data_IF_813813422366
#
_entry.id   IF_813813422366
#
_cell.length_a   1.000
_cell.length_b   1.000
_cell.length_c   1.000
_cell.angle_alpha   90.00
_cell.angle_beta   90.00
_cell.angle_gamma   90.00
#
_symmetry.space_group_name_H-M   'P 1'
#
loop_
_entity.id
_entity.type
_entity.pdbx_description
1 polymer ?
#
# COMPACT_ATOMS: atom_id res chain seq x y z
N UNK A 1 -33.13 9.68 16.51
CA UNK A 1 -33.08 8.95 14.85
C UNK A 1 -31.58 9.97 14.22
N UNK A 2 -31.29 11.36 14.49
CA UNK A 2 -30.47 12.10 13.71
C UNK A 2 -29.50 11.88 14.28
N UNK A 3 -29.05 11.67 15.89
CA UNK A 3 -27.72 12.22 16.48
C UNK A 3 -26.83 10.46 15.81
N UNK A 4 -27.71 9.54 15.63
CA UNK A 4 -27.01 8.18 14.89
C UNK A 4 -26.52 8.18 12.96
N UNK A 5 -27.70 9.03 12.64
CA UNK A 5 -26.81 9.03 11.25
C UNK A 5 -25.87 10.53 11.20
N UNK A 6 -25.73 11.53 11.93
CA UNK A 6 -24.57 12.52 11.99
C UNK A 6 -22.96 11.60 12.14
N UNK A 7 -23.34 11.07 13.55
CA UNK A 7 -22.09 9.95 13.86
C UNK A 7 -21.78 9.36 12.98
N UNK A 8 -22.48 8.83 11.68
CA UNK A 8 -21.97 7.66 10.48
C UNK A 8 -21.10 8.46 9.78
N UNK A 9 -21.79 10.14 9.10
CA UNK A 9 -21.36 10.90 8.68
C UNK A 9 -19.84 11.13 9.24
N UNK A 10 -20.09 11.76 10.17
CA UNK A 10 -18.39 11.89 10.90
C UNK A 10 -17.75 11.23 11.04
N UNK A 11 -17.71 9.23 10.46
CA UNK A 11 -16.65 8.84 10.71
C UNK A 11 -16.16 8.68 9.15
N UNK A 12 -17.28 8.73 8.04
CA UNK A 12 -17.20 8.15 6.89
C UNK A 12 -16.17 9.47 6.30
N UNK A 13 -16.67 10.65 6.62
CA UNK A 13 -15.52 11.78 6.65
C UNK A 13 -13.80 11.86 7.29
N UNK A 14 -14.20 11.45 8.15
CA UNK A 14 -12.66 11.08 8.84
C UNK A 14 -11.96 9.51 7.88
N UNK A 15 -12.65 8.56 7.48
CA UNK A 15 -11.73 7.81 6.76
C UNK A 15 -11.37 8.09 5.65
N UNK A 16 -12.45 8.78 5.09
CA UNK A 16 -12.18 9.30 3.52
C UNK A 16 -10.88 10.37 3.80
N UNK A 17 -10.77 11.46 4.60
CA UNK A 17 -9.69 12.10 5.02
C UNK A 17 -8.84 12.04 5.31
N UNK A 18 -8.72 10.60 6.06
CA UNK A 18 -7.84 9.77 5.96
C UNK A 18 -6.71 9.10 5.03
N UNK A 19 -7.54 8.94 4.22
CA UNK A 19 -7.18 7.86 2.92
C UNK A 19 -6.43 8.90 1.68
N UNK A 20 -7.48 9.80 1.52
CA UNK A 20 -7.50 10.62 0.16
C UNK A 20 -6.58 11.64 -0.13
N UNK A 21 -6.74 12.41 1.09
CA UNK A 21 -5.80 13.64 0.54
C UNK A 21 -4.16 13.41 0.97
N UNK A 22 -3.20 14.16 0.21
CA UNK A 22 -1.89 13.67 -0.30
C UNK A 22 -1.90 12.52 -0.23
N UNK A 23 -2.57 11.57 -1.32
CA UNK A 23 -2.93 10.41 -1.74
C UNK A 23 -1.58 10.57 -3.29
N UNK A 24 -0.70 9.36 -3.00
CA UNK A 24 0.24 9.48 -4.43
C UNK A 24 0.70 7.70 -4.56
N UNK A 25 1.22 6.83 -5.23
CA UNK A 25 1.60 6.08 -6.17
C UNK A 25 3.09 5.81 -5.32
N UNK A 26 3.26 4.47 -4.72
CA UNK A 26 4.43 4.37 -4.34
C UNK A 26 4.69 2.69 -5.45
N UNK A 27 6.00 1.89 -5.69
CA UNK A 27 5.83 1.38 -6.10
C UNK A 27 7.13 0.43 -5.57
N UNK A 28 6.44 -0.74 -5.48
CA UNK A 28 7.49 -2.22 -5.44
C UNK A 28 7.40 -3.42 -6.19
N UNK A 29 8.43 -3.62 -6.66
CA UNK A 29 8.94 -4.49 -7.42
C UNK A 29 9.49 -6.17 -7.08
N UNK A 30 8.66 -6.96 -7.71
CA UNK A 30 8.99 -8.72 -6.31
C UNK A 30 8.65 -9.81 -7.64
N UNK A 31 10.00 -10.75 -7.18
CA UNK A 31 9.74 -11.77 -7.95
C UNK A 31 9.01 -12.98 -7.38
N UNK A 32 7.66 -13.12 -7.63
CA UNK A 32 6.79 -14.00 -7.28
C UNK A 32 6.38 -14.84 -7.96
N UNK A 33 6.11 -16.14 -7.56
CA UNK A 33 5.22 -17.66 -7.99
C UNK A 33 3.96 -16.83 -8.56
N UNK A 34 3.08 -17.71 -9.50
CA UNK A 34 2.20 -17.35 -9.88
C UNK A 34 0.83 -17.40 -8.87
N UNK A 35 1.04 -18.74 -8.30
CA UNK A 35 0.17 -18.96 -7.60
C UNK A 35 0.63 -18.10 -6.19
N UNK A 36 1.33 -17.20 -6.19
CA UNK A 36 1.40 -16.00 -4.90
C UNK A 36 0.13 -14.83 -6.01
N UNK A 37 0.88 -14.54 -7.14
CA UNK A 37 0.15 -13.54 -7.60
C UNK A 37 -1.30 -13.90 -7.64
N UNK A 38 -1.69 -14.71 -8.03
CA UNK A 38 -3.31 -15.50 -8.24
C UNK A 38 -3.94 -15.11 -6.19
N UNK A 39 -3.06 -14.92 -5.23
CA UNK A 39 -4.14 -14.53 -4.05
C UNK A 39 -4.68 -13.15 -4.07
N UNK A 40 -3.77 -12.63 -4.77
CA UNK A 40 -4.16 -11.19 -4.87
C UNK A 40 -5.31 -10.74 -5.92
N UNK A 41 -6.81 -11.08 -5.65
CA UNK A 41 -8.14 -10.74 -6.25
C UNK A 41 -8.27 -9.20 -6.06
N UNK A 42 -9.52 -8.79 -7.33
CA UNK A 42 -10.18 -7.52 -7.18
C UNK A 42 -10.76 -7.85 -5.98
N UNK A 43 -10.53 -6.56 -5.25
CA UNK A 43 -11.63 -5.76 -3.47
C UNK A 43 -10.97 -6.79 -2.91
N UNK A 44 -10.12 -7.57 -2.86
CA UNK A 44 -9.74 -8.53 -1.66
C UNK A 44 -9.08 -7.04 -0.51
N UNK A 45 -9.70 -6.99 0.89
CA UNK A 45 -8.72 -6.25 1.41
C UNK A 45 -8.28 -7.42 2.08
N UNK A 46 -7.04 -7.24 2.73
CA UNK A 46 -6.03 -7.54 3.59
C UNK A 46 -5.05 -6.91 4.82
N UNK A 47 -4.73 -7.13 5.45
CA UNK A 47 -3.44 -6.87 6.66
C UNK A 47 -2.28 -7.74 5.82
N UNK A 48 -1.08 -6.31 6.11
CA UNK A 48 0.24 -6.36 6.20
C UNK A 48 0.69 -6.33 7.68
N UNK A 49 1.01 -7.64 8.52
CA UNK A 49 1.72 -7.63 9.38
C UNK A 49 2.92 -6.74 9.50
N UNK A 50 3.75 -7.11 8.68
CA UNK A 50 5.00 -6.71 8.83
C UNK A 50 4.90 -5.18 8.09
N UNK A 51 6.07 -4.38 7.95
CA UNK A 51 6.16 -2.85 7.59
C UNK A 51 6.54 -3.23 6.15
N UNK A 52 5.74 -2.38 5.52
CA UNK A 52 6.09 -2.33 3.89
C UNK A 52 6.81 -1.47 3.10
N UNK A 53 8.05 -1.60 2.83
CA UNK A 53 8.90 -1.12 2.17
C UNK A 53 8.52 -0.81 0.66
N UNK A 54 8.80 0.44 0.09
CA UNK A 54 8.29 0.80 -0.90
C UNK A 54 9.08 2.31 -1.64
N UNK A 55 9.38 2.35 -3.12
CA UNK A 55 10.01 3.20 -3.99
C UNK A 55 9.07 4.79 -3.69
N UNK A 56 9.10 5.82 -4.25
CA UNK A 56 8.63 6.83 -4.89
C UNK A 56 9.84 6.85 -6.59
N UNK A 57 10.93 5.94 -6.72
CA UNK A 57 11.04 6.10 -8.12
C UNK A 57 10.12 4.89 -9.14
N UNK A 58 10.14 4.75 -9.86
CA UNK A 58 9.32 3.59 -10.89
C UNK A 58 10.21 4.32 -12.31
N UNK A 59 11.02 3.02 -12.79
CA UNK A 59 10.63 3.50 -14.07
C UNK A 59 10.39 1.94 -14.29
N UNK A 60 11.31 0.73 -15.54
CA UNK A 60 10.65 -0.30 -16.38
C UNK A 60 10.94 -1.31 -14.88
N UNK A 61 9.65 -2.35 -14.84
CA UNK A 61 9.65 -3.34 -13.74
C UNK A 61 11.27 -4.03 -13.87
N UNK A 62 11.79 -4.43 -12.65
CA UNK A 62 12.59 -5.43 -12.57
C UNK A 62 12.38 -6.58 -12.03
N UNK A 63 11.37 -7.07 -11.62
CA UNK A 63 10.83 -8.34 -11.90
C UNK A 63 9.71 -8.60 -12.14
N UNK A 64 9.01 -9.96 -12.16
CA UNK A 64 7.36 -10.27 -12.82
C UNK A 64 6.80 -9.93 -12.13
N UNK A 65 6.37 -9.41 -10.66
CA UNK A 65 5.05 -8.81 -10.15
C UNK A 65 5.61 -6.88 -9.36
N UNK A 66 4.48 -6.01 -10.09
CA UNK A 66 4.43 -5.15 -9.29
C UNK A 66 3.18 -4.89 -8.79
N UNK A 67 3.80 -4.20 -7.46
CA UNK A 67 2.92 -3.31 -6.54
C UNK A 67 2.45 -2.02 -6.73
N UNK A 68 1.99 -1.29 -7.10
CA UNK A 68 1.75 -0.24 -7.05
C UNK A 68 0.85 0.35 -5.63
N UNK A 69 1.38 1.23 -4.68
CA UNK A 69 0.55 1.06 -3.19
C UNK A 69 0.11 2.84 -3.52
N UNK A 70 -1.08 3.20 -3.71
CA UNK A 70 -1.71 4.10 -3.48
C UNK A 70 -1.97 4.39 -1.99
N UNK A 71 -0.97 5.47 -1.30
CA UNK A 71 -1.05 6.03 0.00
C UNK A 71 -0.56 7.29 0.67
N UNK A 72 -1.35 7.81 1.27
CA UNK A 72 -0.47 9.16 2.13
C UNK A 72 -0.11 9.33 3.30
N UNK A 73 0.31 7.75 3.26
CA UNK A 73 0.53 7.05 5.07
C UNK A 73 2.61 6.34 4.99
N UNK A 74 3.02 7.19 3.38
CA UNK A 74 4.25 6.25 3.63
C UNK A 74 5.09 7.07 3.84
N UNK A 75 5.85 6.60 4.96
CA UNK A 75 7.30 7.98 5.69
C UNK A 75 8.36 7.70 4.62
N UNK A 76 9.00 9.01 4.71
CA UNK A 76 9.75 9.13 3.46
C UNK A 76 11.77 8.67 4.82
N UNK A 77 11.34 7.57 4.88
CA UNK A 77 12.85 7.35 5.87
C UNK A 77 14.12 7.34 5.48
N UNK A 78 14.78 7.72 3.75
CA UNK A 78 15.69 8.60 3.56
C UNK A 78 15.70 9.50 4.08
N UNK A 79 15.01 10.21 4.46
CA UNK A 79 15.26 11.84 5.49
C UNK A 79 16.07 11.69 6.76
N UNK A 80 16.25 10.37 6.97
CA UNK A 80 16.84 9.96 8.09
C UNK A 80 17.88 9.21 8.09
N UNK A 81 17.93 8.38 7.34
CA UNK A 81 19.27 7.42 6.41
C UNK A 81 19.21 7.99 5.38
N UNK A 82 20.25 9.13 4.91
CA UNK A 82 20.34 9.33 3.96
C UNK A 82 20.96 8.55 2.55
N UNK A 83 21.76 7.19 3.30
CA UNK A 83 22.21 6.07 2.39
C UNK A 83 21.03 5.47 1.54
N UNK A 84 19.73 5.69 2.02
CA UNK A 84 18.42 5.00 1.18
C UNK A 84 17.83 5.54 0.46
N UNK A 85 18.59 7.05 0.64
CA UNK A 85 17.32 7.98 -0.62
C UNK A 85 18.26 7.98 -2.14
N UNK A 86 18.83 6.99 -2.35
CA UNK A 86 19.28 5.89 -3.27
C UNK A 86 18.06 4.81 -4.07
N UNK A 87 17.07 4.42 -3.62
CA UNK A 87 15.93 3.81 -3.63
C UNK A 87 14.67 4.87 -3.42
N UNK A 88 14.49 5.82 -2.76
CA UNK A 88 13.65 6.58 -3.11
C UNK A 88 13.19 6.06 -1.41
N UNK A 89 13.27 5.41 -0.26
CA UNK A 89 12.76 4.63 0.23
C UNK A 89 11.86 5.20 1.06
N UNK A 90 10.81 5.35 0.91
CA UNK A 90 9.54 5.31 2.01
C UNK A 90 9.08 3.64 2.65
N UNK A 91 8.38 4.15 4.00
CA UNK A 91 8.13 2.84 5.01
C UNK A 91 6.54 2.64 5.19
N UNK A 92 5.82 2.35 4.55
CA UNK A 92 4.20 2.22 5.19
C UNK A 92 4.06 1.20 6.38
N UNK A 93 3.52 1.48 7.64
CA UNK A 93 3.65 1.11 8.63
C UNK A 93 3.23 -0.55 8.77
N UNK A 94 3.36 -1.23 10.12
CA UNK A 94 3.29 -3.08 9.62
C UNK A 94 1.90 -2.17 10.39
N UNK A 95 0.65 -3.25 10.67
CA UNK A 95 -0.23 -3.44 10.46
C UNK A 95 -1.47 -2.68 9.83
N UNK A 96 -0.77 -2.58 8.40
CA UNK A 96 -1.35 -1.85 7.91
C UNK A 96 -2.40 -2.64 6.84
N UNK A 97 -3.55 -1.96 6.71
CA UNK A 97 -4.89 -2.66 5.69
C UNK A 97 -4.60 -1.42 4.38
N UNK A 98 -4.94 -3.07 3.37
CA UNK A 98 -5.11 -2.71 2.07
C UNK A 98 -5.74 -3.58 1.18
N UNK A 99 -6.83 -2.59 -0.03
CA UNK A 99 -7.44 -3.09 -0.54
C UNK A 99 -7.16 -3.25 -1.95
N UNK A 100 -7.04 -4.66 -2.41
CA UNK A 100 -6.53 -4.77 -3.82
C UNK A 100 -7.75 -3.87 -5.30
N UNK A 101 -7.12 -3.28 -5.97
CA UNK A 101 -8.32 -2.12 -6.88
C UNK A 101 -8.31 -2.80 -8.08
N UNK A 102 -7.13 -3.08 -8.54
CA UNK A 102 -6.41 -3.94 -9.60
C UNK A 102 -5.50 -4.85 -9.93
N UNK A 103 -6.01 -5.42 -11.07
CA UNK A 103 -4.74 -6.64 -11.38
C UNK A 103 -5.17 -6.52 -12.85
N UNK A 104 -3.36 -5.74 -13.47
CA UNK A 104 -3.42 -5.74 -14.88
C UNK A 104 -1.89 -6.43 -15.23
N UNK A 105 -2.11 -7.20 -16.53
CA UNK A 105 -1.04 -7.86 -16.48
C UNK A 105 -0.92 -7.15 -17.93
N UNK A 106 0.57 -6.82 -18.66
CA UNK A 106 1.42 -6.44 -19.77
C UNK A 106 2.82 -7.23 -19.80
N UNK A 107 2.86 -7.83 -20.93
CA UNK A 107 3.69 -8.93 -21.38
C UNK A 107 3.59 -9.76 -20.38
N UNK A 108 5.15 -9.72 -19.42
CA UNK A 108 5.66 -10.55 -18.71
C UNK A 108 5.26 -9.93 -17.02
N UNK A 109 4.86 -9.06 -17.32
CA UNK A 109 4.72 -8.21 -16.03
C UNK A 109 2.89 -8.41 -15.67
N UNK A 110 2.74 -8.31 -13.98
CA UNK A 110 1.74 -8.65 -13.65
C UNK A 110 1.80 -7.09 -12.77
N UNK A 111 1.15 -6.37 -12.36
CA UNK A 111 0.73 -5.35 -11.85
C UNK A 111 -0.20 -5.44 -10.82
N UNK A 112 0.08 -5.09 -9.50
CA UNK A 112 -1.07 -5.14 -8.24
C UNK A 112 -1.11 -4.00 -7.71
N UNK A 113 -2.83 -2.98 -8.21
CA UNK A 113 -3.08 -1.82 -7.78
C UNK A 113 -3.45 -2.01 -6.55
N UNK A 114 -2.97 -1.49 -5.21
CA UNK A 114 -3.52 -1.52 -3.98
C UNK A 114 -3.76 -0.21 -3.22
N UNK A 115 -5.34 0.00 -2.48
CA UNK A 115 -5.15 1.25 -1.76
C UNK A 115 -4.85 0.84 -0.54
N UNK A 116 -4.09 1.37 0.50
CA UNK A 116 -3.87 1.55 1.94
C UNK A 116 -5.07 2.49 2.34
N UNK A 117 -5.85 1.77 3.33
CA UNK A 117 -6.42 1.78 4.29
C UNK A 117 -6.62 2.17 5.25
N UNK A 118 -7.62 3.17 6.61
CA UNK A 118 -7.77 2.66 8.33
C UNK A 118 -8.21 1.01 8.06
N UNK A 119 -7.87 0.69 9.54
CA UNK A 119 -8.20 -0.14 10.01
C UNK A 119 -10.32 -0.14 10.30
N UNK A 120 -10.64 1.08 10.66
CA UNK A 120 -12.15 1.36 11.06
C UNK A 120 -12.71 1.28 9.49
N UNK A 121 -11.96 1.67 8.26
CA UNK A 121 -12.54 2.03 7.32
C UNK A 121 -12.48 0.55 6.28
N UNK A 122 -12.39 -0.25 6.81
CA UNK A 122 -12.24 -1.65 6.14
C UNK A 122 -14.49 -2.10 5.70
N UNK A 123 -14.99 -2.05 6.30
CA UNK A 123 -16.65 -1.99 6.35
C UNK A 123 -16.78 -0.99 4.96
N UNK A 124 -16.39 0.11 5.07
CA UNK A 124 -16.66 1.27 3.76
C UNK A 124 -16.24 0.96 2.90
N UNK A 125 -15.05 0.40 2.73
CA UNK A 125 -14.16 0.37 1.40
C UNK A 125 -14.68 -1.07 0.77
N UNK A 126 -15.01 -1.76 1.43
CA UNK A 126 -15.82 -3.37 1.16
C UNK A 126 -16.53 -2.88 0.47
N UNK A 127 -17.93 -2.60 1.14
CA UNK A 127 -18.96 -2.55 0.67
C UNK A 127 -19.32 -0.90 -0.68
N UNK A 128 -18.42 0.15 -0.12
CA UNK A 128 -19.15 1.33 -1.08
C UNK A 128 -17.93 1.81 -1.95
N UNK A 129 -18.24 2.19 -3.41
CA UNK A 129 -17.38 3.44 -4.28
C UNK A 129 -17.29 4.29 -3.78
N UNK A 130 -16.16 5.42 -3.56
CA UNK A 130 -15.86 6.51 -3.04
C UNK A 130 -16.06 7.13 -4.59
N UNK A 131 -17.10 8.43 -4.61
CA UNK A 131 -16.89 9.28 -5.39
C UNK A 131 -16.38 10.43 -5.11
N UNK A 132 -15.62 11.58 -6.09
CA UNK A 132 -14.88 13.01 -5.83
C UNK A 132 -16.00 13.46 -7.08
N UNK A 133 -17.02 14.04 -6.47
CA UNK A 133 -18.14 14.76 -7.55
C UNK A 133 -18.66 13.98 -8.13
N UNK A 134 -18.53 13.88 -9.42
CA UNK A 134 -19.48 12.86 -10.38
C UNK A 134 -18.28 11.93 -10.89
N UNK A 135 -17.15 11.95 -10.63
CA UNK A 135 -16.01 10.92 -11.13
C UNK A 135 -15.98 9.40 -9.76
N UNK A 136 -15.79 8.76 -10.26
CA UNK A 136 -15.58 7.50 -9.83
C UNK A 136 -14.10 7.45 -9.44
N UNK A 137 -13.54 7.57 -7.83
CA UNK A 137 -12.13 7.86 -7.41
C UNK A 137 -11.50 6.40 -7.70
N UNK A 138 -11.96 5.06 -7.86
CA UNK A 138 -11.05 3.94 -7.78
C UNK A 138 -10.82 3.74 -9.48
N UNK A 139 -11.69 4.32 -10.32
CA UNK A 139 -12.07 3.81 -11.87
C UNK A 139 -11.05 4.72 -12.30
N UNK A 140 -10.61 6.16 -11.59
CA UNK A 140 -9.59 7.13 -12.40
C UNK A 140 -8.04 6.39 -11.64
N UNK A 141 -8.00 5.97 -10.21
CA UNK A 141 -6.44 5.78 -10.00
C UNK A 141 -5.89 4.57 -10.86
N UNK A 142 -7.58 3.42 -10.79
CA UNK A 142 -7.12 2.17 -12.25
C UNK A 142 -6.75 2.61 -13.40
N UNK A 143 -7.17 3.20 -14.15
CA UNK A 143 -6.59 3.88 -15.52
C UNK A 143 -5.28 4.94 -15.11
N UNK A 144 -5.32 5.49 -13.89
CA UNK A 144 -3.69 6.17 -14.04
C UNK A 144 -2.74 4.78 -13.97
N UNK A 145 -2.92 4.12 -12.76
CA UNK A 145 -1.90 2.93 -12.38
C UNK A 145 -1.70 2.48 -13.84
N UNK A 146 -2.45 1.69 -15.08
CA UNK A 146 -2.71 1.26 -16.21
C UNK A 146 -1.86 1.45 -17.00
N UNK A 147 -2.16 3.17 -17.28
CA UNK A 147 -1.21 3.96 -18.17
C UNK A 147 0.39 4.26 -17.53
N UNK A 148 0.38 4.11 -16.00
CA UNK A 148 1.49 4.11 -15.53
C UNK A 148 2.69 3.10 -16.40
N UNK A 149 1.59 1.94 -16.04
CA UNK A 149 2.87 0.88 -16.51
C UNK A 149 2.93 0.74 -17.66
N UNK A 150 2.35 0.82 -18.67
CA UNK A 150 2.50 0.85 -19.95
C UNK A 150 3.51 2.20 -20.37
N UNK A 151 3.32 2.92 -19.81
CA UNK A 151 4.14 3.94 -20.40
C UNK A 151 5.39 3.56 -19.59
N UNK A 152 5.79 3.15 -18.32
CA UNK A 152 6.94 2.44 -17.51
C UNK A 152 8.33 1.50 -18.14
N UNK A 153 7.04 0.46 -18.83
CA UNK A 153 7.86 -0.61 -19.47
C UNK A 153 8.92 -0.40 -20.50
N UNK A 154 8.34 0.56 -20.96
CA UNK A 154 9.48 1.15 -22.04
C UNK A 154 10.80 2.07 -21.60
N UNK A 155 10.67 2.53 -20.28
CA UNK A 155 11.57 3.61 -19.77
C UNK A 155 12.98 2.51 -19.40
N UNK A 156 14.00 2.85 -18.73
CA UNK A 156 14.92 2.12 -18.12
C UNK A 156 15.00 2.22 -16.66
N UNK A 157 15.17 0.62 -16.20
CA UNK A 157 14.85 0.47 -14.61
C UNK A 157 15.57 1.68 -14.17
N UNK A 158 15.43 2.04 -13.17
CA UNK A 158 16.42 2.61 -12.25
C UNK A 158 17.33 1.78 -11.42
N UNK A 159 18.89 2.38 -11.61
CA UNK A 159 19.58 1.20 -11.78
C UNK A 159 19.74 0.64 -9.87
N UNK A 160 19.48 1.56 -8.90
CA UNK A 160 19.87 1.79 -7.35
C UNK A 160 18.90 0.27 -7.31
N UNK A 161 17.07 0.36 -7.84
CA UNK A 161 15.88 -0.70 -7.30
C UNK A 161 16.59 -1.65 -8.13
N UNK A 162 17.94 -2.01 -8.90
CA UNK A 162 18.19 -3.53 -8.65
C UNK A 162 19.63 -3.97 -7.71
N UNK A 163 20.11 -3.07 -7.01
CA UNK A 163 20.72 -3.47 -6.54
C UNK A 163 20.37 -4.49 -5.10
N UNK A 164 21.51 -5.42 -4.91
CA UNK A 164 20.95 -6.75 -3.70
C UNK A 164 20.13 -5.96 -2.33
N UNK A 165 20.75 -5.33 -2.23
CA UNK A 165 20.56 -4.69 -0.88
C UNK A 165 18.53 -4.76 -1.07
N UNK A 166 18.52 -4.05 -1.88
CA UNK A 166 16.92 -3.63 -2.61
C UNK A 166 16.41 -4.91 -2.53
N UNK A 167 16.48 -5.59 -3.68
CA UNK A 167 16.13 -6.83 -3.76
C UNK A 167 15.52 -7.63 -2.60
N UNK A 168 16.48 -8.01 -1.98
CA UNK A 168 16.72 -8.75 -0.30
C UNK A 168 14.83 -8.10 0.00
N UNK A 169 15.36 -6.36 0.06
CA UNK A 169 13.68 -5.91 1.09
C UNK A 169 12.32 -6.12 0.63
N UNK A 170 12.44 -6.23 -0.62
CA UNK A 170 11.06 -6.17 -1.71
C UNK A 170 10.84 -7.84 -2.33
N UNK A 171 11.64 -9.03 -1.95
CA UNK A 171 11.37 -10.02 -2.24
C UNK A 171 10.13 -10.68 -1.96
N UNK A 172 9.80 -10.38 -0.64
CA UNK A 172 8.33 -10.87 0.45
C UNK A 172 7.21 -10.31 -0.37
N UNK A 173 5.92 -11.37 -0.83
CA UNK A 173 4.28 -10.99 -0.85
C UNK A 173 4.49 -9.71 0.08
N UNK A 174 3.28 -8.98 -0.36
CA UNK A 174 2.73 -8.07 0.58
C UNK A 174 1.59 -8.71 1.51
N UNK A 175 1.51 -8.92 2.82
CA UNK A 175 0.37 -9.36 3.31
C UNK A 175 0.26 -11.15 3.93
N UNK A 176 1.47 -11.80 3.06
CA UNK A 176 1.30 -13.18 2.92
C UNK A 176 2.14 -13.28 3.99
N UNK A 177 1.86 -15.02 5.12
CA UNK A 177 2.71 -15.52 5.87
C UNK A 177 3.97 -16.32 5.41
N UNK A 178 4.71 -16.75 6.02
CA UNK A 178 5.63 -17.67 5.52
C UNK A 178 5.06 -19.02 5.03
N UNK A 179 3.34 -19.45 5.47
CA UNK A 179 3.02 -20.77 4.60
C UNK A 179 2.37 -19.83 3.47
N UNK A 180 2.66 -18.77 3.16
CA UNK A 180 2.20 -17.84 1.89
C UNK A 180 0.17 -17.56 1.87
N UNK A 181 -0.02 -17.52 3.59
CA UNK A 181 -1.74 -16.92 3.59
C UNK A 181 -1.32 -15.85 3.68
N UNK A 182 -3.01 -15.30 3.92
CA UNK A 182 -2.65 -13.88 4.39
C UNK A 182 -2.78 -14.24 5.85
N UNK A 183 -2.24 -12.93 6.60
CA UNK A 183 -2.65 -12.57 7.68
C UNK A 183 -4.05 -12.23 8.34
N UNK A 184 -4.25 -12.77 9.47
CA UNK A 184 -5.50 -12.76 10.03
C UNK A 184 -5.87 -11.10 9.72
N UNK A 185 -7.43 -10.35 9.87
CA UNK A 185 -7.23 -8.68 9.31
C UNK A 185 -7.42 -8.44 11.07
N UNK A 186 -7.61 -8.94 11.94
CA UNK A 186 -7.64 -9.04 13.54
C UNK A 186 -6.24 -9.49 13.56
N UNK A 187 -5.24 -8.15 14.37
CA UNK A 187 -3.76 -8.81 14.48
C UNK A 187 -3.86 -9.67 15.94
N UNK A 188 -2.66 -10.59 15.42
CA UNK A 188 -2.61 -11.45 16.98
C UNK A 188 -1.37 -11.74 17.53
N UNK A 189 -0.57 -10.56 16.74
CA UNK A 189 0.69 -10.75 17.93
C UNK A 189 1.58 -9.44 18.08
N UNK A 190 1.93 -9.66 19.25
CA UNK A 190 2.57 -8.53 19.91
C UNK A 190 3.82 -7.84 19.14
N UNK A 191 3.54 -6.66 18.90
CA UNK A 191 5.13 -5.88 17.80
C UNK A 191 6.46 -6.25 19.16
N UNK A 192 7.67 -6.51 18.23
CA UNK A 192 8.73 -6.22 19.13
C UNK A 192 9.44 -5.00 20.06
N UNK A 193 9.89 -4.68 21.07
CA UNK A 193 10.20 -3.44 21.59
C UNK A 193 10.76 -2.80 19.89
N UNK A 194 12.33 -3.20 19.70
CA UNK A 194 12.52 -2.07 18.30
C UNK A 194 11.10 -2.20 17.38
N UNK A 195 10.47 -3.05 16.35
CA UNK A 195 8.87 -2.54 16.01
C UNK A 195 7.90 -1.33 16.53
N UNK A 196 7.99 -1.44 17.67
CA UNK A 196 6.96 -0.48 18.10
C UNK A 196 7.93 0.85 17.81
N UNK A 197 9.01 0.88 18.48
CA UNK A 197 10.02 2.13 18.03
C UNK A 197 9.98 2.50 16.86
N UNK A 198 9.96 1.75 16.27
CA UNK A 198 9.76 2.01 14.18
C UNK A 198 8.49 2.47 14.04
N UNK A 199 7.33 1.84 14.81
CA UNK A 199 5.82 2.20 14.74
C UNK A 199 5.62 3.29 14.78
N UNK A 200 5.92 3.63 16.07
CA UNK A 200 5.77 5.12 16.48
C UNK A 200 6.27 6.09 15.95
N UNK A 201 7.65 5.60 15.38
CA UNK A 201 8.10 7.13 14.87
C UNK A 201 7.64 6.69 13.43
N UNK A 202 7.53 6.34 12.49
CA UNK A 202 6.63 6.21 11.50
C UNK A 202 5.12 6.69 11.37
N UNK A 203 4.53 6.49 12.27
CA UNK A 203 3.27 7.51 13.19
C UNK A 203 2.83 8.72 13.18
N UNK A 204 4.32 9.06 13.84
CA UNK A 204 4.70 10.72 14.02
C UNK A 204 4.96 11.32 12.37
N UNK A 205 5.82 10.17 11.79
CA UNK A 205 6.59 10.67 10.65
C UNK A 205 5.17 11.25 9.48
N UNK A 206 3.84 10.69 9.31
CA UNK A 206 2.80 10.29 8.44
C UNK A 206 1.73 10.93 9.03
N UNK A 207 2.05 11.89 10.34
CA UNK A 207 1.05 12.40 10.98
C UNK A 207 -0.52 11.41 11.31
N UNK A 208 -0.28 10.35 11.10
CA UNK A 208 -1.54 8.96 11.57
C UNK A 208 -1.36 8.82 12.88
N UNK A 209 -1.95 10.02 14.17
CA UNK A 209 -2.30 10.19 15.41
C UNK A 209 -4.05 10.01 15.29
N UNK A 210 -4.88 9.58 14.73
CA UNK A 210 -5.65 8.98 14.82
C UNK A 210 -6.03 7.97 15.55
N UNK A 211 -7.19 7.37 15.72
CA UNK A 211 -7.38 6.33 16.76
C UNK A 211 -8.16 5.44 15.07
N UNK A 212 -8.13 5.93 13.88
CA UNK A 212 -8.92 5.09 12.99
C UNK A 212 -8.14 3.58 12.69
N UNK A 213 -7.08 3.28 13.46
CA UNK A 213 -5.99 2.19 13.09
C UNK A 213 -5.59 1.30 14.46
N UNK A 214 -6.67 2.36 15.42
CA UNK A 214 -6.61 1.29 16.84
C UNK A 214 -7.70 0.28 16.80
N UNK A 215 -7.26 -1.23 17.03
CA UNK A 215 -8.22 -2.40 17.03
C UNK A 215 -8.60 -2.67 18.94
#
# INVERSE_FOLDING_TARGET
>A
MTENTDNQFEEIDRIVNWTLPGLTMYYRDSELSQSIIDKYEIKKIFRSQTFVDVSNYAGKPTTNCRFIIASSKAAPLYKFNPKTEKWGLHVINCNSFFKVLDVYRKEEITQILILHIPYKGIDLFKNTVIFIGEENFEEDIILKSRLSLDKKINLESPAALNEREWLIRTCFPIGLDDNNEFFSLMPTEQLSLEAQILHSAIKKLTNDLSDLNEI
#
